data_IF_848446355326
#
_entry.id   IF_848446355326
#
_cell.length_a   1.000
_cell.length_b   1.000
_cell.length_c   1.000
_cell.angle_alpha   90.00
_cell.angle_beta   90.00
_cell.angle_gamma   90.00
#
_symmetry.space_group_name_H-M   'P 1'
#
loop_
_entity.id
_entity.type
_entity.pdbx_description
1 polymer ?
#
# COMPACT_ATOMS: atom_id res chain seq x y z
N UNK A 1 5.52 -16.82 32.77
CA UNK A 1 4.76 -17.14 31.87
C UNK A 1 4.14 -15.76 30.70
N UNK A 2 4.67 -15.84 29.39
CA UNK A 2 4.58 -14.44 28.97
C UNK A 2 3.48 -14.46 28.34
N UNK A 3 2.19 -13.55 29.04
CA UNK A 3 0.93 -12.86 28.34
C UNK A 3 0.92 -12.14 27.43
N UNK A 4 0.60 -13.55 26.33
CA UNK A 4 0.57 -12.68 24.30
C UNK A 4 -0.16 -11.25 25.04
N UNK A 5 0.35 -10.08 24.17
CA UNK A 5 -0.26 -8.78 24.24
C UNK A 5 -1.53 -9.01 23.26
N UNK A 6 -2.81 -8.57 23.55
CA UNK A 6 -4.23 -8.33 23.08
C UNK A 6 -3.81 -6.68 22.08
N UNK A 7 -3.65 -7.07 21.12
CA UNK A 7 -3.66 -5.77 19.87
C UNK A 7 -3.75 -6.03 18.39
N UNK A 8 -4.80 -7.17 18.39
CA UNK A 8 -5.03 -7.59 17.08
C UNK A 8 -6.84 -7.09 16.44
N UNK A 9 -7.17 -6.54 17.43
CA UNK A 9 -8.53 -7.01 17.00
C UNK A 9 -9.58 -5.21 16.59
N UNK A 10 -9.00 -4.60 16.97
CA UNK A 10 -9.62 -3.46 16.57
C UNK A 10 -9.58 -2.61 15.30
N UNK A 11 -9.27 -3.13 14.34
CA UNK A 11 -9.21 -2.43 12.55
C UNK A 11 -9.73 -3.04 11.52
N UNK A 12 -10.85 -3.24 12.06
CA UNK A 12 -11.96 -4.10 10.75
C UNK A 12 -13.42 -3.04 10.77
N UNK A 13 -13.58 -2.21 11.85
CA UNK A 13 -14.60 -1.05 11.97
C UNK A 13 -14.46 -0.05 10.34
N UNK A 14 -13.41 0.55 10.15
CA UNK A 14 -13.27 1.30 8.76
C UNK A 14 -12.43 1.19 8.08
N UNK A 15 -12.83 0.16 7.37
CA UNK A 15 -12.34 -0.04 5.93
C UNK A 15 -12.84 0.78 4.87
N UNK A 16 -13.59 1.98 4.81
CA UNK A 16 -13.76 2.75 3.76
C UNK A 16 -13.35 4.31 3.80
N UNK A 17 -12.12 4.72 4.96
CA UNK A 17 -12.08 5.77 4.96
C UNK A 17 -10.68 5.87 5.02
N UNK A 18 -9.63 6.29 3.75
CA UNK A 18 -7.93 6.17 4.45
C UNK A 18 -7.98 7.13 5.35
N UNK A 19 -7.17 6.58 6.87
CA UNK A 19 -7.13 7.38 8.15
C UNK A 19 -6.28 8.17 8.00
N UNK A 20 -6.35 9.35 8.18
CA UNK A 20 -5.42 10.96 8.00
C UNK A 20 -3.98 9.98 7.42
N UNK A 21 -3.68 9.56 7.83
CA UNK A 21 -2.20 9.24 7.99
C UNK A 21 -2.09 8.18 6.57
N UNK A 22 -2.95 7.56 5.64
CA UNK A 22 -2.95 6.96 4.22
C UNK A 22 -2.76 7.82 3.45
N UNK A 23 -3.83 8.99 3.57
CA UNK A 23 -3.89 10.23 2.83
C UNK A 23 -2.32 10.87 2.52
N UNK A 24 -1.52 10.71 3.59
CA UNK A 24 -0.49 11.81 3.87
C UNK A 24 0.58 10.64 3.38
N UNK A 25 0.81 9.14 3.94
CA UNK A 25 1.99 8.38 3.34
C UNK A 25 1.64 8.33 1.68
N UNK A 26 -0.09 8.47 1.24
CA UNK A 26 0.10 8.63 -0.33
C UNK A 26 0.92 9.47 -0.91
N UNK A 27 0.97 10.74 -0.52
CA UNK A 27 1.95 12.10 -0.89
C UNK A 27 3.41 11.26 -0.68
N UNK A 28 3.66 11.15 0.58
CA UNK A 28 5.12 10.78 0.85
C UNK A 28 5.91 9.32 -0.29
N UNK A 29 4.93 8.84 -0.90
CA UNK A 29 5.26 7.43 -1.32
C UNK A 29 6.76 8.04 -2.33
N UNK A 30 7.49 7.43 -1.63
CA UNK A 30 9.20 7.16 -2.86
C UNK A 30 9.02 6.15 -3.61
N UNK A 31 8.34 5.23 -3.71
CA UNK A 31 7.98 3.89 -4.61
C UNK A 31 6.80 3.66 -5.12
N UNK A 32 6.02 3.34 -6.37
CA UNK A 32 4.49 3.09 -7.07
C UNK A 32 5.04 1.68 -7.42
N UNK A 33 4.10 1.19 -7.25
CA UNK A 33 4.01 -0.17 -7.99
C UNK A 33 2.13 -0.37 -8.52
N UNK A 34 2.72 -1.25 -9.47
CA UNK A 34 0.59 -1.54 -9.80
C UNK A 34 1.18 -3.17 -9.98
N UNK A 35 0.22 -3.89 -9.24
CA UNK A 35 0.20 -5.31 -9.03
C UNK A 35 -0.52 -5.82 -10.16
N UNK A 36 -0.03 -6.70 -11.30
CA UNK A 36 -0.23 -7.16 -12.52
C UNK A 36 -1.81 -8.10 -11.90
N UNK A 37 -1.87 -8.86 -10.98
CA UNK A 37 -3.18 -9.84 -11.44
C UNK A 37 -4.27 -9.12 -10.81
N UNK A 38 -3.95 -8.09 -9.58
CA UNK A 38 -5.32 -7.63 -9.18
C UNK A 38 -5.51 -6.13 -10.11
N UNK A 39 -4.58 -5.68 -10.10
CA UNK A 39 -4.67 -4.42 -10.86
C UNK A 39 -4.70 -3.01 -9.82
N UNK A 40 -4.03 -3.33 -8.91
CA UNK A 40 -4.20 -2.64 -7.17
C UNK A 40 -2.62 -1.91 -7.55
N UNK A 41 -2.39 -0.81 -6.95
CA UNK A 41 -1.71 0.47 -6.80
C UNK A 41 -1.24 0.19 -5.44
N UNK A 42 -0.19 0.24 -5.51
CA UNK A 42 1.10 -0.27 -4.48
C UNK A 42 1.67 0.71 -4.30
N UNK A 43 1.59 2.06 -3.19
CA UNK A 43 2.65 2.99 -2.76
C UNK A 43 3.33 2.48 -1.62
N UNK A 44 4.85 2.77 -1.45
CA UNK A 44 5.64 2.49 -0.50
C UNK A 44 6.18 3.90 0.23
N UNK A 45 5.63 3.77 1.04
CA UNK A 45 5.39 5.11 1.83
C UNK A 45 7.52 4.99 2.74
N UNK A 46 7.93 6.38 3.45
CA UNK A 46 8.98 6.11 3.87
C UNK A 46 8.82 5.29 5.15
N UNK A 47 9.92 3.96 5.23
CA UNK A 47 10.21 3.04 6.58
C UNK A 47 9.58 1.73 6.07
N UNK A 48 9.17 1.62 5.08
CA UNK A 48 8.43 0.39 4.24
C UNK A 48 7.23 0.11 4.84
N UNK A 49 6.13 0.93 5.04
CA UNK A 49 4.99 0.87 5.61
C UNK A 49 4.33 1.45 3.69
N UNK A 50 3.20 0.18 3.53
CA UNK A 50 2.48 -0.19 1.67
C UNK A 50 1.45 -0.05 1.92
N UNK A 51 0.81 1.00 1.44
CA UNK A 51 -0.45 0.72 1.32
C UNK A 51 -1.11 0.68 0.06
N UNK A 52 -2.14 -0.33 -0.26
CA UNK A 52 -2.78 -0.73 -1.46
C UNK A 52 -3.86 -0.10 -1.80
N UNK A 53 -4.28 0.46 -2.66
CA UNK A 53 -5.17 1.20 -3.02
C UNK A 53 -6.10 0.45 -4.41
N UNK A 54 -7.37 0.73 -4.62
CA UNK A 54 -8.05 0.18 -6.05
C UNK A 54 -7.43 1.29 -7.23
N UNK A 55 -7.80 1.15 -8.09
CA UNK A 55 -8.01 1.62 -9.20
C UNK A 55 -8.97 3.31 -8.91
N UNK A 56 -9.83 2.53 -7.86
CA UNK A 56 -11.21 3.98 -8.12
C UNK A 56 -10.17 5.08 -7.01
N UNK A 57 -9.39 4.29 -6.61
CA UNK A 57 -8.33 5.11 -5.61
C UNK A 57 -8.74 5.06 -4.13
N UNK A 58 -9.90 4.11 -3.64
CA UNK A 58 -10.18 3.69 -2.77
C UNK A 58 -9.12 2.89 -1.67
N UNK A 59 -8.51 2.93 -0.68
CA UNK A 59 -7.75 2.34 0.22
C UNK A 59 -7.96 1.06 0.42
N UNK A 60 -7.28 -0.17 -0.07
CA UNK A 60 -8.03 -1.51 0.32
C UNK A 60 -7.29 -1.94 1.79
N UNK A 61 -6.13 -1.61 1.65
CA UNK A 61 -4.96 -2.47 3.00
C UNK A 61 -3.91 -1.89 2.86
N UNK A 62 -3.33 -1.71 4.12
CA UNK A 62 -1.87 -0.98 4.40
C UNK A 62 -1.19 -2.74 5.21
N UNK A 63 0.18 -2.52 4.26
CA UNK A 63 1.12 -3.76 5.15
C UNK A 63 2.72 -3.55 5.13
N UNK A 64 3.76 -3.63 5.81
CA UNK A 64 4.79 -3.94 5.90
C UNK A 64 5.59 -4.71 5.06
N UNK A 65 6.46 -3.70 4.49
CA UNK A 65 7.22 -5.00 3.14
C UNK A 65 8.80 -4.37 2.81
N UNK A 66 9.92 -5.26 2.93
CA UNK A 66 11.29 -5.07 2.74
C UNK A 66 11.42 -4.68 1.26
N UNK A 67 12.47 -4.07 1.86
CA UNK A 67 13.20 -4.19 -0.16
C UNK A 67 13.37 -5.00 -0.90
N UNK A 68 13.82 -5.89 -0.37
CA UNK A 68 14.03 -7.47 -0.67
C UNK A 68 12.97 -8.41 -1.46
N UNK A 69 11.80 -8.14 -0.39
CA UNK A 69 10.14 -8.37 -1.32
C UNK A 69 9.58 -7.90 -2.43
N UNK A 70 9.81 -6.86 -2.20
CA UNK A 70 9.41 -5.87 -3.72
C UNK A 70 10.18 -5.90 -4.62
N UNK A 71 11.86 -6.09 -4.18
CA UNK A 71 12.38 -6.43 -5.67
C UNK A 71 11.92 -7.98 -6.26
N UNK A 72 11.95 -9.13 -5.32
CA UNK A 72 11.33 -9.72 -5.98
C UNK A 72 10.04 -10.40 -6.62
N UNK A 73 9.13 -9.47 -5.91
CA UNK A 73 7.60 -8.94 -6.47
C UNK A 73 7.84 -8.67 -8.56
N UNK A 74 9.01 -7.68 -8.36
CA UNK A 74 9.14 -6.53 -9.71
C UNK A 74 9.65 -8.12 -9.75
N UNK A 75 10.74 -8.62 -9.96
CA UNK A 75 11.83 -9.45 -10.60
C UNK A 75 10.92 -10.98 -11.52
N UNK A 76 9.86 -11.17 -10.41
CA UNK A 76 9.02 -12.25 -10.46
C UNK A 76 7.77 -11.61 -11.80
N UNK A 77 8.01 -10.44 -12.26
CA UNK A 77 6.54 -9.65 -13.46
C UNK A 77 5.34 -9.84 -12.40
N UNK A 78 5.58 -9.51 -10.91
CA UNK A 78 4.22 -9.43 -10.17
C UNK A 78 4.07 -8.19 -9.92
N UNK A 79 5.06 -7.43 -9.88
CA UNK A 79 4.66 -5.60 -9.34
C UNK A 79 5.37 -4.92 -10.73
N UNK A 80 4.66 -4.17 -11.34
CA UNK A 80 4.97 -3.37 -12.02
C UNK A 80 5.59 -1.66 -11.37
N UNK A 81 6.67 -0.96 -11.97
CA UNK A 81 6.79 0.23 -11.80
C UNK A 81 5.95 1.15 -11.84
N UNK A 82 5.34 2.24 -11.70
CA UNK A 82 4.41 3.11 -12.24
C UNK A 82 5.15 4.72 -11.57
N UNK A 83 4.77 5.64 -12.64
CA UNK A 83 5.35 6.38 -11.95
C UNK A 83 3.76 7.43 -11.52
N UNK A 84 4.49 8.14 -10.71
CA UNK A 84 2.72 9.27 -10.05
C UNK A 84 2.02 9.90 -11.13
N UNK A 85 2.55 9.86 -12.08
CA UNK A 85 2.20 10.97 -12.93
C UNK A 85 1.03 9.99 -14.12
N UNK A 86 0.68 8.76 -13.68
CA UNK A 86 0.40 7.83 -14.82
C UNK A 86 -0.85 7.14 -14.02
N UNK A 87 -0.98 7.39 -12.67
CA UNK A 87 -2.08 6.79 -11.56
C UNK A 87 -3.18 7.89 -12.20
N UNK A 88 -4.49 7.29 -12.70
CA UNK A 88 -5.42 7.31 -12.86
C UNK A 88 -6.39 8.50 -12.28
N UNK A 89 -6.08 8.03 -10.41
CA UNK A 89 -7.15 8.62 -9.70
C UNK A 89 -6.68 9.86 -8.92
N UNK A 90 -5.23 10.43 -9.31
CA UNK A 90 -4.78 11.65 -9.15
C UNK A 90 -4.81 13.17 -10.22
N UNK A 91 -5.29 12.62 -11.57
CA UNK A 91 -5.15 13.57 -12.41
C UNK A 91 -6.64 14.62 -12.22
N UNK A 92 -7.30 14.19 -10.76
CA UNK A 92 -8.66 15.31 -10.53
C UNK A 92 -7.84 16.57 -10.06
#
# INVERSE_FOLDING_TARGET
MIKRSSHGTARHRDAGRPTGEAARDHIEATEIYRDVESGYYIFVGSRGRTHVFRDNGAHHTSFRTTRANRNRRVSYGKWVRVNRKQLPFLLK
#
